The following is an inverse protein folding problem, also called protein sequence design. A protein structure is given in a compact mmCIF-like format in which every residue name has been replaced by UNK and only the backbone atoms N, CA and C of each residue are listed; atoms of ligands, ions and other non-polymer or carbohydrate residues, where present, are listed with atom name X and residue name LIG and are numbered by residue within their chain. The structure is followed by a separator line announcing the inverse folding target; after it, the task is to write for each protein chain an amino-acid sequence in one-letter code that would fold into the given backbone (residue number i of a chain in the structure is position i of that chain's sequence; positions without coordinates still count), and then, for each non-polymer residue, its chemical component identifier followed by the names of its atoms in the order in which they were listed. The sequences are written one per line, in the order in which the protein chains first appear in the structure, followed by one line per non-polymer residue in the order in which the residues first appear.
data_IF_525739962006
#
_entry.id   IF_525739962006
#
_cell.length_a   1.000
_cell.length_b   1.000
_cell.length_c   1.000
_cell.angle_alpha   90.00
_cell.angle_beta   90.00
_cell.angle_gamma   90.00
#
_symmetry.space_group_name_H-M   'P 1'
#
loop_
_entity.id
_entity.type
_entity.pdbx_description
1 polymer ?
#
# COMPACT_ATOMS: atom_id res chain seq x y z
N UNK A 1 -25.74 32.03 30.82
CA UNK A 1 -24.66 32.06 30.57
C UNK A 1 -24.32 33.36 29.97
N UNK A 2 -23.18 34.42 30.54
CA UNK A 2 -22.91 35.59 30.24
C UNK A 2 -21.97 35.56 28.58
N UNK A 3 -21.96 36.25 28.02
CA UNK A 3 -21.25 36.71 26.85
C UNK A 3 -19.75 36.60 26.85
N UNK A 4 -18.90 36.69 27.47
CA UNK A 4 -17.75 36.06 28.08
C UNK A 4 -17.23 34.82 28.35
N UNK A 5 -18.28 34.30 28.99
CA UNK A 5 -17.74 32.83 28.48
C UNK A 5 -18.34 32.12 27.70
N UNK A 6 -18.90 32.38 26.75
CA UNK A 6 -19.08 32.19 25.29
C UNK A 6 -18.22 32.42 24.54
N UNK A 7 -17.56 33.07 24.52
CA UNK A 7 -16.45 34.29 23.92
C UNK A 7 -15.45 33.21 24.19
N UNK A 8 -15.62 32.73 25.66
CA UNK A 8 -14.25 31.75 26.36
C UNK A 8 -14.06 30.23 25.33
N UNK A 9 -15.50 29.81 25.86
CA UNK A 9 -15.76 28.54 24.73
C UNK A 9 -15.84 28.29 23.80
N UNK A 10 -16.02 29.49 22.81
CA UNK A 10 -15.27 30.44 21.54
C UNK A 10 -13.75 29.76 21.20
N UNK A 11 -12.97 30.80 22.31
CA UNK A 11 -11.72 30.54 22.05
C UNK A 11 -10.89 29.18 22.21
N UNK A 12 -11.49 28.66 23.30
CA UNK A 12 -10.61 27.82 23.46
C UNK A 12 -11.12 26.57 22.80
N UNK A 13 -12.19 26.08 22.11
CA UNK A 13 -12.37 25.02 21.26
C UNK A 13 -10.95 25.32 19.57
N UNK A 14 -10.81 24.05 19.98
CA UNK A 14 -9.68 23.85 18.34
C UNK A 14 -10.35 24.06 17.31
N UNK A 15 -12.25 24.23 16.88
CA UNK A 15 -12.52 24.84 15.32
C UNK A 15 -12.21 25.97 15.24
N UNK A 16 -12.13 27.14 16.01
CA UNK A 16 -11.83 28.64 16.32
C UNK A 16 -10.07 29.07 16.42
N UNK A 17 -9.53 27.84 16.96
CA UNK A 17 -7.79 28.57 16.49
C UNK A 17 -7.85 29.02 15.46
N UNK A 18 -6.89 30.13 15.87
CA UNK A 18 -6.60 31.21 14.50
C UNK A 18 -7.73 32.00 13.96
N UNK A 19 -8.58 31.96 14.32
CA UNK A 19 -9.65 33.09 14.09
C UNK A 19 -9.53 34.54 14.68
N UNK A 20 -9.83 35.13 13.58
CA UNK A 20 -9.81 36.80 14.67
C UNK A 20 -10.81 36.81 15.57
N UNK A 21 -10.25 38.09 16.73
CA UNK A 21 -11.08 37.94 17.99
C UNK A 21 -12.28 39.09 17.94
N UNK A 22 -12.46 39.29 16.55
CA UNK A 22 -13.28 40.77 16.05
C UNK A 22 -14.59 39.44 15.75
N UNK A 23 -14.40 38.16 15.32
CA UNK A 23 -14.95 37.38 14.67
C UNK A 23 -15.55 36.27 15.02
N UNK A 24 -14.86 35.92 16.19
CA UNK A 24 -15.04 35.09 17.54
C UNK A 24 -16.09 35.94 18.30
N UNK A 25 -16.06 37.33 18.87
CA UNK A 25 -16.69 37.87 19.39
C UNK A 25 -18.14 37.95 18.45
N UNK A 26 -18.33 38.20 17.47
CA UNK A 26 -19.57 38.21 15.85
C UNK A 26 -20.10 37.30 16.20
N UNK A 27 -19.59 35.37 16.07
CA UNK A 27 -20.14 33.97 16.38
C UNK A 27 -20.60 34.08 17.58
N UNK A 28 -20.29 34.61 18.55
CA UNK A 28 -20.60 34.58 20.01
C UNK A 28 -21.98 35.09 20.23
N UNK A 29 -21.92 36.41 19.20
CA UNK A 29 -23.73 37.15 19.41
C UNK A 29 -24.36 36.18 18.57
N UNK A 30 -24.21 35.97 17.46
CA UNK A 30 -24.51 34.99 16.62
C UNK A 30 -25.28 33.74 17.27
N UNK A 31 -24.78 33.21 18.13
CA UNK A 31 -25.10 31.51 18.29
C UNK A 31 -26.63 31.72 19.48
N UNK A 32 -26.99 30.53 19.43
CA UNK A 32 -28.11 30.85 20.58
C UNK A 32 -27.28 29.51 21.80
N UNK A 33 -27.64 29.47 23.03
CA UNK A 33 -27.73 29.02 24.41
C UNK A 33 -28.28 27.95 24.18
N UNK A 34 -28.46 26.88 24.04
CA UNK A 34 -29.61 25.65 24.08
C UNK A 34 -29.14 24.32 24.91
N UNK A 35 -30.10 24.31 25.79
CA UNK A 35 -30.44 22.91 27.15
C UNK A 35 -30.92 21.94 26.91
N UNK A 36 -30.23 20.74 27.19
CA UNK A 36 -30.47 19.30 26.10
C UNK A 36 -30.73 18.48 27.41
N UNK A 37 -31.79 18.07 27.51
CA UNK A 37 -32.54 16.85 28.62
C UNK A 37 -31.24 15.57 28.67
N UNK A 38 -31.04 14.86 29.34
CA UNK A 38 -30.50 13.02 29.69
C UNK A 38 -31.46 12.78 28.16
N UNK A 39 -30.33 11.61 27.54
CA UNK A 39 -31.34 11.61 26.30
C UNK A 39 -31.49 12.28 25.42
N UNK A 40 -31.31 13.83 25.16
CA UNK A 40 -31.25 15.04 24.50
C UNK A 40 -30.52 14.38 23.19
N UNK A 41 -32.03 14.30 21.86
CA UNK A 41 -30.82 14.06 20.58
C UNK A 41 -31.14 15.06 19.96
N UNK A 42 -29.71 15.51 19.53
CA UNK A 42 -29.14 17.49 18.66
C UNK A 42 -29.66 16.62 16.97
N UNK A 43 -29.41 15.21 16.67
CA UNK A 43 -30.21 14.62 15.28
C UNK A 43 -29.88 13.37 14.97
N UNK A 44 -30.44 12.88 13.87
CA UNK A 44 -30.55 11.65 13.34
C UNK A 44 -29.78 11.55 12.07
N UNK A 45 -29.60 10.01 11.69
CA UNK A 45 -28.98 9.59 10.61
C UNK A 45 -30.64 10.04 9.58
N UNK A 46 -29.83 10.62 8.21
CA UNK A 46 -30.81 11.05 7.05
C UNK A 46 -31.28 12.42 7.42
N UNK A 47 -31.30 13.19 8.67
CA UNK A 47 -31.61 14.46 8.93
C UNK A 47 -30.83 15.36 8.26
N UNK A 48 -31.29 16.68 7.83
CA UNK A 48 -30.36 17.57 6.71
C UNK A 48 -29.75 18.44 8.48
N UNK A 49 -28.53 19.10 8.36
CA UNK A 49 -27.96 19.64 9.44
C UNK A 49 -28.29 20.99 9.69
N UNK A 50 -29.24 21.46 10.57
CA UNK A 50 -30.26 22.34 11.31
C UNK A 50 -28.87 23.54 11.43
N UNK A 51 -28.03 22.95 11.86
CA UNK A 51 -27.42 24.07 12.64
C UNK A 51 -25.79 23.77 13.07
N UNK A 52 -24.73 24.60 13.81
CA UNK A 52 -23.58 24.06 13.75
C UNK A 52 -23.31 23.97 15.32
N UNK A 53 -22.89 23.06 16.15
CA UNK A 53 -23.22 23.35 17.56
C UNK A 53 -21.56 23.21 17.87
N UNK A 54 -21.31 23.78 19.15
CA UNK A 54 -20.26 23.84 20.31
C UNK A 54 -21.01 23.42 21.56
N UNK A 55 -20.14 22.22 21.79
CA UNK A 55 -20.72 21.77 23.42
C UNK A 55 -20.08 22.39 24.37
N UNK A 56 -20.89 23.69 25.26
CA UNK A 56 -20.21 24.25 26.66
C UNK A 56 -20.26 23.16 27.95
N UNK A 57 -21.01 22.40 27.75
CA UNK A 57 -20.98 21.20 29.18
C UNK A 57 -21.86 19.85 28.53
N UNK A 58 -21.46 18.78 29.36
CA UNK A 58 -21.74 17.71 29.21
C UNK A 58 -20.89 17.07 27.71
N UNK A 59 -21.26 16.00 27.85
CA UNK A 59 -20.94 14.85 26.72
C UNK A 59 -22.03 14.13 25.59
N UNK A 60 -21.42 14.16 23.89
CA UNK A 60 -22.38 14.26 23.52
C UNK A 60 -22.04 12.90 22.70
N UNK A 61 -22.45 11.80 22.84
CA UNK A 61 -22.47 10.59 22.42
C UNK A 61 -22.76 10.54 20.44
N UNK A 62 -21.99 9.99 19.69
CA UNK A 62 -22.10 9.93 17.91
C UNK A 62 -22.13 8.66 17.89
N UNK A 63 -23.23 7.86 17.32
CA UNK A 63 -23.48 6.21 17.17
C UNK A 63 -23.48 6.64 15.50
N UNK A 64 -22.74 5.36 15.25
CA UNK A 64 -23.22 5.10 13.81
C UNK A 64 -23.24 3.38 13.65
N UNK A 65 -24.26 3.14 12.42
CA UNK A 65 -24.70 1.60 12.10
C UNK A 65 -23.34 1.18 11.55
N UNK A 66 -23.01 0.33 11.85
CA UNK A 66 -22.25 -0.53 11.23
C UNK A 66 -22.16 -1.82 10.40
N UNK A 67 -23.50 -2.24 10.52
CA UNK A 67 -23.92 -3.40 9.61
C UNK A 67 -25.41 -3.54 10.34
N UNK A 68 -26.49 -3.76 9.69
CA UNK A 68 -27.63 -4.44 10.05
C UNK A 68 -28.27 -5.46 10.98
N UNK A 69 -26.55 -6.17 11.35
CA UNK A 69 -27.00 -6.83 12.44
C UNK A 69 -26.58 -6.32 13.90
N UNK A 70 -25.53 -5.70 13.29
CA UNK A 70 -24.65 -4.65 14.65
C UNK A 70 -25.73 -3.36 15.57
N UNK A 71 -26.09 -2.95 14.56
CA UNK A 71 -26.95 -1.78 14.57
C UNK A 71 -26.11 -0.62 15.43
N UNK A 72 -26.73 0.60 16.04
CA UNK A 72 -25.68 1.81 15.80
C UNK A 72 -24.71 1.63 17.24
N UNK A 73 -23.65 1.88 16.90
CA UNK A 73 -22.58 1.37 18.23
C UNK A 73 -21.80 2.73 18.12
N UNK A 74 -21.69 3.48 19.54
CA UNK A 74 -20.68 4.76 19.78
C UNK A 74 -19.47 4.70 18.73
N UNK A 75 -19.39 5.94 18.36
CA UNK A 75 -18.09 5.79 17.57
C UNK A 75 -17.15 6.93 17.69
N UNK A 76 -17.96 8.05 18.67
CA UNK A 76 -16.96 9.06 19.17
C UNK A 76 -17.87 9.67 20.50
N UNK A 77 -17.18 10.49 21.17
CA UNK A 77 -17.46 11.12 22.43
C UNK A 77 -16.78 12.61 22.14
N UNK A 78 -17.84 13.08 22.39
CA UNK A 78 -17.40 15.10 21.92
C UNK A 78 -17.70 15.59 23.18
N UNK A 79 -16.77 16.33 24.20
CA UNK A 79 -17.23 16.84 24.99
C UNK A 79 -16.98 18.21 25.28
N UNK A 80 -16.89 19.04 26.31
CA UNK A 80 -16.76 20.45 26.40
C UNK A 80 -15.64 21.23 25.36
N UNK A 81 -15.58 22.13 24.49
CA UNK A 81 -15.11 22.88 23.26
C UNK A 81 -15.32 22.28 22.45
N UNK A 82 -15.83 20.73 21.88
CA UNK A 82 -16.04 20.33 21.22
C UNK A 82 -17.17 20.61 20.04
N UNK A 83 -16.80 21.45 18.37
CA UNK A 83 -17.74 21.25 17.89
C UNK A 83 -18.34 20.07 17.20
N UNK A 84 -19.89 20.35 16.31
CA UNK A 84 -20.53 19.19 15.83
C UNK A 84 -21.04 19.30 14.40
N UNK A 85 -20.90 18.54 13.61
CA UNK A 85 -21.59 19.05 12.11
C UNK A 85 -20.97 20.15 11.36
N UNK A 86 -19.83 20.35 11.64
CA UNK A 86 -18.61 21.91 10.90
C UNK A 86 -18.79 21.55 10.15
N UNK A 87 -18.57 20.11 8.74
CA UNK A 87 -18.45 19.94 7.84
C UNK A 87 -20.14 19.77 7.06
N UNK A 88 -21.24 19.60 7.34
CA UNK A 88 -22.65 19.09 7.37
C UNK A 88 -22.94 20.61 7.59
N UNK A 89 -22.89 21.45 7.68
CA UNK A 89 -23.83 22.33 7.90
C UNK A 89 -23.29 23.17 6.76
N UNK A 90 -22.39 23.06 6.41
CA UNK A 90 -22.00 23.79 5.17
C UNK A 90 -22.27 22.65 3.98
N UNK A 91 -21.84 21.95 3.87
CA UNK A 91 -22.28 21.03 2.45
C UNK A 91 -23.77 20.51 2.18
N UNK A 92 -24.56 20.68 3.65
CA UNK A 92 -25.85 20.32 3.40
C UNK A 92 -26.26 19.02 3.06
N UNK A 93 -25.34 17.95 3.21
CA UNK A 93 -25.26 16.95 2.90
C UNK A 93 -26.38 16.24 4.50
N UNK A 94 -26.77 15.07 3.63
CA UNK A 94 -27.80 14.45 5.22
C UNK A 94 -26.34 13.62 6.01
N UNK A 95 -26.51 14.17 7.25
CA UNK A 95 -26.17 13.31 8.59
C UNK A 95 -26.21 11.55 8.05
N UNK A 96 -25.16 11.63 8.77
CA UNK A 96 -24.77 9.48 8.81
C UNK A 96 -24.80 9.08 10.23
N UNK A 97 -25.01 9.68 10.93
CA UNK A 97 -24.82 9.54 12.64
C UNK A 97 -26.07 9.64 13.50
N UNK A 98 -25.91 9.27 14.89
CA UNK A 98 -27.03 10.21 15.53
C UNK A 98 -26.06 10.65 16.33
N UNK A 99 -26.51 11.96 16.80
CA UNK A 99 -25.42 12.44 18.04
C UNK A 99 -27.02 12.78 19.53
N UNK A 100 -26.31 12.73 20.47
CA UNK A 100 -27.49 12.59 21.44
C UNK A 100 -26.22 12.61 22.84
N UNK A 101 -26.95 13.47 23.99
CA UNK A 101 -26.73 13.67 24.78
C UNK A 101 -26.94 12.30 25.94
N UNK A 102 -26.26 11.81 26.45
CA UNK A 102 -26.89 10.32 27.24
C UNK A 102 -27.04 11.09 28.83
N UNK A 103 -25.85 12.12 29.37
CA UNK A 103 -26.54 12.67 30.71
C UNK A 103 -27.42 14.20 30.49
N UNK A 104 -27.61 14.41 29.28
CA UNK A 104 -27.95 15.67 29.33
C UNK A 104 -26.71 16.75 28.94
N UNK A 105 -26.61 18.23 28.66
CA UNK A 105 -25.39 19.14 28.73
C UNK A 105 -26.47 20.41 27.51
N UNK A 106 -25.35 21.37 27.29
CA UNK A 106 -25.69 22.30 26.75
C UNK A 106 -24.75 22.86 25.62
N UNK A 107 -25.50 23.28 24.41
CA UNK A 107 -24.41 23.72 23.56
C UNK A 107 -24.97 25.17 22.99
N UNK A 108 -23.71 26.01 22.68
CA UNK A 108 -24.16 26.79 21.78
C UNK A 108 -23.92 26.37 20.38
N UNK A 109 -25.11 27.10 19.46
CA UNK A 109 -25.73 26.88 18.33
C UNK A 109 -25.65 27.92 17.13
N UNK A 110 -25.46 27.62 15.98
CA UNK A 110 -25.60 28.28 15.15
C UNK A 110 -26.48 28.11 14.05
N UNK A 111 -27.91 28.65 13.84
CA UNK A 111 -28.64 28.19 12.79
C UNK A 111 -27.91 28.10 11.42
N UNK A 112 -28.12 26.88 10.81
CA UNK A 112 -27.67 26.88 9.34
C UNK A 112 -27.44 28.00 8.54
N UNK A 113 -28.94 28.58 8.47
CA UNK A 113 -29.32 30.03 7.74
C UNK A 113 -28.29 31.03 8.02
N UNK A 114 -28.35 31.34 9.55
CA UNK A 114 -27.41 32.24 10.43
C UNK A 114 -25.88 32.26 9.77
N UNK A 115 -25.40 31.23 9.99
CA UNK A 115 -23.98 30.91 9.55
C UNK A 115 -23.82 31.07 8.31
N UNK A 116 -24.23 30.26 7.28
CA UNK A 116 -24.27 30.95 6.13
C UNK A 116 -24.02 32.06 5.33
N UNK A 117 -25.65 32.65 6.03
CA UNK A 117 -25.48 34.15 5.77
C UNK A 117 -24.00 35.04 6.17
N UNK A 118 -23.48 34.50 7.39
CA UNK A 118 -22.68 35.07 8.00
C UNK A 118 -21.46 34.54 7.13
N UNK A 119 -21.00 33.28 6.69
CA UNK A 119 -20.07 32.87 5.61
C UNK A 119 -20.03 34.03 4.12
N UNK A 120 -21.38 34.16 3.76
CA UNK A 120 -21.27 34.74 2.52
C UNK A 120 -20.74 36.22 3.01
N UNK A 121 -20.93 36.69 4.19
CA UNK A 121 -20.33 38.27 4.55
C UNK A 121 -18.72 38.38 4.56
N UNK A 122 -18.91 37.59 5.45
CA UNK A 122 -17.57 37.54 6.21
C UNK A 122 -16.34 36.88 5.30
N UNK A 123 -15.37 37.46 5.28
CA UNK A 123 -14.04 36.87 4.40
C UNK A 123 -13.15 35.81 5.33
N UNK A 124 -13.02 36.73 6.97
CA UNK A 124 -12.11 35.77 7.83
C UNK A 124 -13.17 34.36 8.36
N UNK A 125 -13.90 34.19 8.13
CA UNK A 125 -14.97 33.03 8.58
C UNK A 125 -14.99 32.45 7.32
N UNK A 126 -15.01 32.95 5.88
CA UNK A 126 -14.87 32.11 4.60
C UNK A 126 -13.47 31.61 4.31
N UNK A 127 -12.39 32.14 4.48
CA UNK A 127 -10.78 31.68 4.79
C UNK A 127 -10.71 30.79 5.94
N UNK A 128 -11.24 30.88 7.44
CA UNK A 128 -10.57 29.60 8.54
C UNK A 128 -11.53 28.50 8.03
N UNK A 129 -12.57 28.69 7.37
CA UNK A 129 -13.70 27.06 6.97
C UNK A 129 -12.55 26.71 5.64
N UNK A 130 -12.30 27.43 4.69
CA UNK A 130 -11.13 26.93 3.63
C UNK A 130 -10.27 26.02 3.87
N UNK A 131 -8.91 27.02 5.12
CA UNK A 131 -7.86 26.59 5.76
C UNK A 131 -8.00 25.17 6.00
N UNK A 132 -9.12 25.00 7.25
CA UNK A 132 -9.52 24.34 8.06
C UNK A 132 -9.85 23.27 7.12
N UNK A 133 -10.39 22.99 5.92
CA UNK A 133 -10.85 22.16 5.19
C UNK A 133 -10.05 21.64 4.35
N UNK A 134 -8.78 22.40 3.69
CA UNK A 134 -8.00 22.19 2.92
C UNK A 134 -6.97 21.30 4.25
N UNK A 135 -6.71 21.64 5.46
CA UNK A 135 -5.66 20.80 6.11
C UNK A 135 -6.01 19.56 6.75
N UNK A 136 -7.75 19.06 6.72
CA UNK A 136 -8.32 18.26 6.80
C UNK A 136 -8.34 17.41 5.67
N UNK A 137 -8.15 17.89 4.73
CA UNK A 137 -8.14 17.39 3.02
C UNK A 137 -6.88 16.57 3.22
N UNK A 138 -6.12 17.65 3.42
CA UNK A 138 -4.05 16.81 3.76
C UNK A 138 -4.09 16.39 4.59
N UNK A 139 -4.62 15.75 6.04
CA UNK A 139 -4.91 14.83 6.90
C UNK A 139 -5.86 13.74 6.43
N UNK A 140 -6.51 13.94 5.98
CA UNK A 140 -7.37 12.86 5.41
C UNK A 140 -6.66 11.94 4.18
N UNK A 141 -6.03 13.03 3.47
CA UNK A 141 -5.21 12.14 2.40
C UNK A 141 -3.78 11.19 2.80
N UNK A 142 -3.21 11.88 3.95
CA UNK A 142 -2.33 11.77 4.93
C UNK A 142 -2.45 9.86 5.58
N UNK A 143 -4.14 10.05 6.12
CA UNK A 143 -4.84 9.25 6.91
C UNK A 143 -5.07 8.43 6.16
N UNK A 144 -5.69 8.48 4.80
CA UNK A 144 -6.09 7.61 3.77
C UNK A 144 -4.76 6.86 3.14
N UNK A 145 -3.77 7.50 2.99
CA UNK A 145 -2.65 6.81 3.15
C UNK A 145 -2.12 6.17 3.95
N UNK A 146 -2.48 6.02 5.56
CA UNK A 146 -2.02 5.67 6.58
C UNK A 146 -3.22 4.46 6.90
N UNK A 147 -4.56 4.99 6.29
CA UNK A 147 -5.36 3.33 7.00
C UNK A 147 -6.06 3.15 5.71
N UNK A 148 -5.80 3.07 4.00
CA UNK A 148 -6.20 2.54 3.23
C UNK A 148 -4.87 1.50 2.85
N UNK A 149 -3.77 1.76 3.18
CA UNK A 149 -2.35 0.62 3.10
C UNK A 149 -2.35 -0.21 4.37
N UNK A 150 -2.45 -1.32 3.95
CA UNK A 150 -1.00 -2.41 4.61
C UNK A 150 -0.21 -1.34 5.57
N UNK A 151 -0.08 -0.80 6.11
CA UNK A 151 1.84 -0.69 6.59
C UNK A 151 3.33 -1.57 6.23
N UNK A 152 2.73 -2.69 5.13
CA UNK A 152 4.05 -3.13 4.64
C UNK A 152 4.78 -2.90 3.87
N UNK A 153 5.82 -2.19 4.72
CA UNK A 153 6.90 -1.20 3.80
C UNK A 153 8.28 -2.08 4.44
N UNK A 154 9.26 -2.20 4.26
CA UNK A 154 10.51 -2.38 4.37
C UNK A 154 11.58 -2.71 3.36
N UNK A 155 13.03 -3.17 4.46
CA UNK A 155 14.02 -3.36 3.95
C UNK A 155 14.24 -5.26 3.60
N UNK A 156 14.39 -5.76 2.44
CA UNK A 156 14.55 -6.87 2.06
C UNK A 156 15.62 -7.78 2.98
N UNK A 157 16.73 -6.83 3.07
CA UNK A 157 17.43 -7.62 3.81
C UNK A 157 16.88 -7.94 5.67
N UNK A 158 15.72 -7.62 5.55
CA UNK A 158 15.49 -7.97 7.29
C UNK A 158 14.24 -8.80 6.96
N UNK A 159 13.10 -8.97 5.69
CA UNK A 159 12.11 -9.17 5.85
C UNK A 159 11.86 -10.54 4.36
N UNK A 160 11.39 -11.57 4.92
CA UNK A 160 11.36 -12.55 3.49
C UNK A 160 10.41 -12.62 2.71
N UNK A 161 10.76 -12.35 1.76
CA UNK A 161 9.36 -12.08 0.00
C UNK A 161 8.21 -12.82 0.70
N UNK A 162 8.56 -14.21 0.73
CA UNK A 162 7.41 -15.34 0.23
C UNK A 162 6.88 -15.38 1.84
N UNK A 163 7.05 -14.68 3.10
CA UNK A 163 6.38 -13.71 4.19
C UNK A 163 5.70 -13.01 4.00
N UNK A 164 5.88 -12.24 3.57
CA UNK A 164 5.43 -11.10 2.86
C UNK A 164 4.35 -11.30 2.16
N UNK A 165 4.56 -11.85 1.27
CA UNK A 165 3.38 -12.29 0.29
C UNK A 165 2.18 -13.03 0.59
N UNK A 166 2.80 -13.72 1.42
CA UNK A 166 1.85 -14.64 2.13
C UNK A 166 0.70 -14.42 2.97
N UNK A 167 1.43 -12.89 4.07
CA UNK A 167 1.05 -12.22 4.93
C UNK A 167 -0.44 -11.11 3.81
N UNK A 168 0.66 -10.58 2.46
CA UNK A 168 -0.83 -9.60 1.85
C UNK A 168 -1.78 -10.34 1.10
N UNK A 169 -2.09 -11.76 0.91
CA UNK A 169 -2.73 -12.43 0.63
C UNK A 169 -3.69 -13.06 1.33
N UNK A 170 -3.28 -13.97 2.52
CA UNK A 170 -4.10 -14.04 3.42
C UNK A 170 -4.89 -13.17 4.37
N UNK A 171 -4.83 -12.26 4.12
CA UNK A 171 -5.41 -10.47 4.68
C UNK A 171 -6.42 -10.10 3.68
N UNK A 172 -6.36 -11.08 1.98
CA UNK A 172 -7.49 -10.71 0.83
C UNK A 172 -7.76 -9.52 0.62
N UNK A 173 -6.18 -8.42 0.77
CA UNK A 173 -6.06 -7.32 0.65
C UNK A 173 -5.54 -7.25 -1.20
N UNK A 174 -6.47 -6.33 -1.71
CA UNK A 174 -6.59 -5.72 -3.27
C UNK A 174 -5.58 -5.12 -3.16
N UNK A 175 -4.67 -4.87 -3.85
CA UNK A 175 -3.37 -3.94 -4.15
C UNK A 175 -2.25 -4.84 -4.98
N UNK A 176 -1.47 -3.68 -5.15
CA UNK A 176 0.44 -4.23 -5.63
C UNK A 176 1.18 -4.15 -4.82
N UNK A 177 2.12 -5.74 -4.44
CA UNK A 177 3.54 -5.28 -4.09
C UNK A 177 4.50 -5.15 -5.27
N UNK A 178 5.24 -3.91 -4.67
CA UNK A 178 6.09 -3.31 -5.58
C UNK A 178 7.75 -3.56 -4.88
N UNK A 179 8.63 -4.13 -5.32
CA UNK A 179 10.20 -4.04 -5.24
C UNK A 179 10.63 -3.10 -5.99
N UNK A 180 11.33 -2.06 -5.24
CA UNK A 180 12.24 -1.36 -5.85
C UNK A 180 13.95 -2.01 -5.17
N UNK A 181 14.77 -1.58 -6.03
CA UNK A 181 16.23 -1.77 -5.73
C UNK A 181 16.76 -0.55 -5.12
N UNK A 182 18.26 -0.41 -4.41
CA UNK A 182 18.93 0.58 -3.84
C UNK A 182 18.32 1.81 -4.03
N UNK A 183 18.04 2.44 -5.71
CA UNK A 183 17.69 3.39 -6.20
C UNK A 183 16.23 3.85 -6.54
N UNK A 184 15.59 3.40 -5.75
CA UNK A 184 14.44 3.75 -5.25
C UNK A 184 13.18 3.14 -6.96
N UNK A 185 14.41 2.49 -7.83
CA UNK A 185 13.58 2.04 -8.84
C UNK A 185 12.91 0.95 -9.39
N UNK A 186 12.00 0.57 -9.82
CA UNK A 186 11.07 -0.46 -9.72
C UNK A 186 11.62 -1.56 -10.39
N UNK A 187 12.13 -2.49 -9.80
CA UNK A 187 12.93 -3.95 -9.94
C UNK A 187 11.56 -5.08 -11.10
N UNK A 188 10.43 -5.14 -9.48
CA UNK A 188 9.17 -5.88 -9.76
C UNK A 188 7.92 -5.33 -9.15
N UNK A 189 6.59 -6.28 -9.56
CA UNK A 189 5.44 -5.77 -9.06
C UNK A 189 4.44 -7.12 -9.14
N UNK A 190 3.81 -7.10 -8.35
CA UNK A 190 2.49 -8.70 -7.80
C UNK A 190 1.53 -8.03 -7.50
N UNK A 191 0.75 -8.10 -8.39
CA UNK A 191 -0.82 -7.97 -7.67
C UNK A 191 -1.74 -8.71 -7.00
N UNK A 192 -2.27 -8.47 -6.44
CA UNK A 192 -2.96 -9.18 -5.13
C UNK A 192 -4.13 -8.87 -5.34
N UNK A 193 -5.08 -10.07 -5.38
CA UNK A 193 -6.87 -9.43 -5.24
C UNK A 193 -7.65 -10.71 -4.99
N UNK A 194 -8.62 -10.87 -3.63
CA UNK A 194 -9.28 -12.05 -3.69
C UNK A 194 -8.14 -13.31 -2.86
N UNK A 195 -7.76 -13.16 -2.42
CA UNK A 195 -6.23 -14.16 -1.76
C UNK A 195 -5.77 -14.86 -3.32
N UNK A 196 -5.67 -14.49 -4.37
CA UNK A 196 -4.97 -14.84 -5.24
C UNK A 196 -3.86 -13.93 -5.91
N UNK A 197 -3.03 -13.72 -6.52
CA UNK A 197 -2.51 -13.47 -7.63
C UNK A 197 -2.81 -13.19 -8.75
N UNK A 198 -2.52 -11.91 -9.62
CA UNK A 198 -3.05 -11.59 -10.61
C UNK A 198 -1.66 -11.32 -11.32
N UNK A 199 -1.62 -10.34 -12.24
CA UNK A 199 -0.07 -10.06 -12.82
C UNK A 199 0.97 -9.34 -11.98
N UNK A 200 2.32 -10.53 -12.75
CA UNK A 200 3.01 -10.28 -12.30
C UNK A 200 4.40 -9.58 -12.99
N UNK A 201 5.12 -8.91 -13.04
CA UNK A 201 6.01 -8.08 -13.37
C UNK A 201 7.41 -7.94 -13.57
N UNK A 202 8.63 -8.31 -13.87
CA UNK A 202 9.87 -8.03 -13.22
C UNK A 202 10.71 -7.93 -14.29
N UNK A 203 11.22 -6.58 -14.53
CA UNK A 203 11.62 -6.17 -16.18
C UNK A 203 11.07 -6.25 -17.41
N UNK A 204 11.67 -7.90 -18.08
CA UNK A 204 10.86 -8.21 -19.34
C UNK A 204 10.34 -9.35 -18.83
N UNK A 205 9.92 -9.79 -17.85
CA UNK A 205 9.46 -10.93 -17.82
C UNK A 205 8.03 -10.37 -17.21
N UNK A 206 7.16 -11.56 -17.22
CA UNK A 206 5.87 -11.76 -17.00
C UNK A 206 5.10 -12.78 -16.29
N UNK A 207 4.22 -13.58 -15.38
CA UNK A 207 3.99 -14.33 -14.62
C UNK A 207 4.56 -15.02 -14.13
N UNK A 208 4.91 -16.57 -14.23
CA UNK A 208 5.65 -17.13 -13.10
C UNK A 208 6.72 -16.94 -13.29
N UNK A 209 7.78 -17.02 -14.73
CA UNK A 209 9.05 -16.21 -14.91
C UNK A 209 9.16 -15.01 -14.09
N UNK A 210 8.52 -14.11 -14.08
CA UNK A 210 8.49 -12.96 -13.26
C UNK A 210 8.78 -13.01 -11.65
N UNK A 211 7.84 -14.35 -11.41
CA UNK A 211 7.48 -14.17 -9.97
C UNK A 211 8.87 -15.03 -9.38
N UNK A 212 9.09 -16.07 -9.81
CA UNK A 212 10.52 -16.45 -9.53
C UNK A 212 11.59 -15.80 -9.89
N UNK A 213 12.01 -14.75 -10.63
CA UNK A 213 13.02 -13.83 -10.41
C UNK A 213 12.86 -13.27 -9.41
N UNK A 214 11.72 -12.29 -9.21
CA UNK A 214 11.70 -12.12 -7.84
C UNK A 214 12.35 -12.29 -6.23
N UNK A 215 11.62 -13.27 -6.12
CA UNK A 215 11.87 -14.21 -5.15
C UNK A 215 13.21 -15.31 -4.96
N UNK A 216 13.43 -15.26 -5.93
CA UNK A 216 14.93 -16.44 -6.29
C UNK A 216 16.39 -15.21 -6.69
N UNK A 217 15.80 -14.00 -7.23
CA UNK A 217 17.18 -13.04 -7.12
C UNK A 217 16.52 -11.85 -7.23
N UNK A 218 16.10 -10.98 -5.70
CA UNK A 218 15.58 -9.98 -5.31
C UNK A 218 16.97 -8.97 -5.22
N UNK A 219 16.61 -7.78 -5.30
CA UNK A 219 17.23 -6.55 -5.44
C UNK A 219 18.38 -6.58 -4.28
N UNK A 220 19.64 -6.49 -4.25
CA UNK A 220 20.35 -6.40 -2.82
C UNK A 220 19.90 -5.19 -2.78
N UNK A 221 19.93 -4.44 -1.02
CA UNK A 221 19.29 -3.39 -0.49
C UNK A 221 18.48 -2.96 -0.76
N UNK A 222 17.69 -3.73 -1.75
CA UNK A 222 15.94 -3.12 -1.75
C UNK A 222 14.90 -3.26 -1.00
N UNK A 223 13.85 -2.53 -1.14
CA UNK A 223 12.95 -2.23 -0.07
C UNK A 223 11.90 -2.46 -1.19
N UNK A 224 10.43 -3.11 0.04
CA UNK A 224 9.02 -3.16 -1.12
C UNK A 224 8.07 -2.63 -0.42
N UNK A 225 7.09 -2.11 -1.15
CA UNK A 225 5.91 -1.33 -0.76
C UNK A 225 4.46 -1.91 -1.31
N UNK A 226 3.70 -2.48 -0.46
CA UNK A 226 2.18 -2.63 -0.89
C UNK A 226 1.43 -1.52 -1.00
N UNK A 227 0.92 -1.74 -2.44
CA UNK A 227 -0.58 -0.30 -2.16
C UNK A 227 -1.81 -0.56 -2.71
N UNK A 228 -3.06 -0.37 -2.28
CA UNK A 228 -4.44 -0.30 -2.49
C UNK A 228 -4.91 -0.28 -3.37
N UNK A 229 -3.93 0.98 -4.10
CA UNK A 229 -4.63 2.04 -5.23
C UNK A 229 -5.02 1.08 -6.87
N UNK A 230 -4.58 0.29 -6.70
CA UNK A 230 -4.61 -0.28 -8.14
C UNK A 230 -6.19 -1.27 -8.22
N UNK A 231 -7.24 -1.22 -8.80
CA UNK A 231 -7.87 -1.57 -9.03
C UNK A 231 -7.54 -2.49 -9.97
N UNK A 232 -7.20 -4.13 -9.89
CA UNK A 232 -7.19 -4.81 -10.57
C UNK A 232 -7.86 -5.43 -12.19
N UNK A 233 -7.07 -4.50 -13.16
CA UNK A 233 -8.11 -5.03 -14.20
C UNK A 233 -8.72 -6.46 -14.18
N UNK A 234 -9.85 -6.87 -14.62
CA UNK A 234 -10.98 -7.87 -14.97
C UNK A 234 -10.24 -9.15 -15.93
N UNK A 235 -9.15 -8.20 -16.48
CA UNK A 235 -8.99 -9.50 -17.16
C UNK A 235 -7.56 -10.41 -17.19
N UNK A 236 -7.35 -9.69 -15.88
CA UNK A 236 -6.16 -10.55 -15.30
C UNK A 236 -5.85 -12.04 -15.28
N UNK A 237 -5.24 -13.11 -15.25
CA UNK A 237 -5.18 -14.45 -15.20
C UNK A 237 -5.14 -14.44 -13.40
N UNK A 238 -6.03 -14.68 -12.92
CA UNK A 238 -5.55 -15.76 -10.81
C UNK A 238 -4.88 -16.47 -10.92
N UNK A 239 -3.98 -16.94 -10.07
CA UNK A 239 -3.10 -17.91 -9.65
C UNK A 239 -2.81 -17.99 -8.33
N UNK A 240 -3.09 -19.09 -7.75
CA UNK A 240 -2.77 -19.78 -6.36
C UNK A 240 -1.32 -19.05 -5.89
N UNK A 241 -1.05 -18.69 -4.51
CA UNK A 241 0.27 -18.60 -4.22
C UNK A 241 1.03 -19.51 -4.06
N UNK A 242 0.39 -20.65 -3.42
CA UNK A 242 1.00 -21.86 -2.75
C UNK A 242 2.07 -22.51 -3.88
N UNK A 243 1.03 -22.83 -4.98
CA UNK A 243 1.64 -23.95 -5.78
C UNK A 243 3.06 -22.80 -6.64
N UNK A 244 2.92 -21.24 -6.64
CA UNK A 244 4.34 -20.72 -6.81
C UNK A 244 5.23 -20.58 -6.13
N UNK A 245 5.19 -20.44 -4.75
CA UNK A 245 6.10 -20.35 -4.25
C UNK A 245 6.57 -21.57 -3.52
N UNK A 246 6.31 -23.06 -3.50
CA UNK A 246 6.70 -23.97 -3.81
C UNK A 246 7.48 -24.08 -4.80
N UNK A 247 7.50 -23.79 -5.64
CA UNK A 247 8.43 -24.02 -6.94
C UNK A 247 9.20 -23.05 -6.91
N UNK A 248 9.21 -21.82 -5.80
CA UNK A 248 10.12 -20.56 -6.15
C UNK A 248 11.39 -21.50 -5.23
N UNK A 249 10.53 -21.52 -3.92
CA UNK A 249 11.85 -22.44 -3.08
C UNK A 249 11.93 -23.42 -3.49
N UNK A 250 12.00 -24.66 -4.37
CA UNK A 250 12.48 -25.57 -4.92
C UNK A 250 13.67 -24.88 -6.34
N UNK A 251 13.00 -23.91 -7.00
CA UNK A 251 14.19 -23.64 -7.62
C UNK A 251 15.55 -22.65 -6.92
N UNK A 252 15.26 -22.32 -5.71
CA UNK A 252 16.25 -21.36 -5.06
C UNK A 252 17.02 -22.59 -4.51
N UNK A 253 16.62 -23.32 -3.59
CA UNK A 253 17.55 -24.55 -3.34
C UNK A 253 18.39 -25.19 -4.21
N UNK A 254 17.58 -25.44 -5.36
CA UNK A 254 18.31 -26.15 -6.74
C UNK A 254 19.47 -25.46 -7.11
N UNK A 255 18.98 -23.86 -7.28
CA UNK A 255 20.04 -22.61 -8.03
C UNK A 255 21.34 -22.59 -7.22
N UNK A 256 21.32 -22.10 -6.24
CA UNK A 256 22.08 -21.77 -4.93
C UNK A 256 23.34 -23.01 -5.08
N UNK A 257 22.77 -24.56 -5.19
CA UNK A 257 23.97 -25.30 -5.13
C UNK A 257 24.48 -25.35 -6.73
N UNK A 258 23.79 -25.18 -7.65
CA UNK A 258 24.27 -24.38 -9.05
C UNK A 258 25.39 -23.70 -9.47
N UNK A 259 24.42 -22.56 -8.64
CA UNK A 259 25.74 -21.62 -9.06
C UNK A 259 26.92 -21.55 -8.44
N UNK A 260 27.26 -22.04 -7.48
CA UNK A 260 28.07 -22.15 -6.91
C UNK A 260 29.57 -23.35 -7.15
N UNK A 261 28.90 -24.46 -8.17
CA UNK A 261 29.57 -25.00 -8.95
C UNK A 261 30.31 -24.17 -10.60
N UNK A 262 29.29 -23.75 -10.83
CA UNK A 262 29.31 -23.04 -12.30
C UNK A 262 28.86 -22.07 -12.35
N UNK A 263 30.24 -20.89 -11.97
CA UNK A 263 29.95 -19.26 -12.35
C UNK A 263 28.92 -18.76 -13.67
N UNK A 264 28.31 -17.82 -13.63
CA UNK A 264 27.65 -17.39 -14.27
C UNK A 264 28.28 -16.91 -16.05
N UNK A 265 29.87 -16.55 -15.97
CA UNK A 265 30.90 -16.00 -16.41
C UNK A 265 31.26 -17.66 -17.27
N UNK A 266 31.50 -18.76 -17.04
CA UNK A 266 32.03 -19.44 -16.83
C UNK A 266 31.47 -19.93 -18.86
N UNK A 267 31.65 -20.04 -19.58
CA UNK A 267 31.33 -20.30 -21.01
C UNK A 267 31.22 -21.62 -21.83
N UNK A 268 29.85 -21.21 -21.91
CA UNK A 268 28.88 -22.85 -22.39
C UNK A 268 29.19 -22.71 -23.84
N UNK A 269 29.43 -24.53 -24.27
CA UNK A 269 29.46 -24.69 -25.54
C UNK A 269 28.67 -25.99 -26.07
N UNK A 270 28.04 -26.05 -27.47
CA UNK A 270 27.22 -27.69 -27.46
C UNK A 270 28.45 -28.56 -27.63
N UNK A 271 27.91 -29.51 -26.92
CA UNK A 271 28.96 -30.60 -26.99
C UNK A 271 28.84 -31.86 -28.24
N UNK A 272 27.79 -31.37 -28.77
CA UNK A 272 27.11 -32.11 -29.76
C UNK A 272 27.00 -31.23 -31.06
N UNK A 273 26.67 -31.94 -32.30
CA UNK A 273 26.78 -30.76 -33.97
C UNK A 273 24.98 -31.16 -33.69
N UNK A 274 23.89 -31.43 -33.15
CA UNK A 274 22.99 -31.91 -33.39
C UNK A 274 22.27 -31.93 -31.55
N UNK A 275 21.13 -30.92 -31.38
CA UNK A 275 20.82 -31.54 -29.89
C UNK A 275 19.81 -32.78 -29.96
N UNK A 276 20.10 -33.36 -28.73
CA UNK A 276 19.41 -34.46 -28.60
C UNK A 276 19.45 -34.73 -27.20
N UNK A 277 18.27 -33.99 -26.92
CA UNK A 277 17.71 -33.70 -25.47
C UNK A 277 16.46 -34.88 -24.93
N UNK A 278 16.60 -35.80 -24.27
CA UNK A 278 15.38 -36.56 -23.65
C UNK A 278 15.62 -36.63 -22.22
N UNK A 279 15.14 -35.50 -21.56
CA UNK A 279 15.03 -35.28 -20.07
C UNK A 279 14.13 -33.65 -19.94
N UNK A 280 13.63 -33.93 -18.77
CA UNK A 280 12.80 -32.39 -18.57
C UNK A 280 11.77 -31.93 -18.74
N UNK A 281 11.15 -30.77 -18.48
CA UNK A 281 9.73 -30.51 -18.59
C UNK A 281 9.70 -29.38 -19.41
N UNK A 282 10.41 -28.43 -20.09
CA UNK A 282 11.14 -27.55 -20.75
C UNK A 282 11.87 -27.88 -22.24
N UNK A 283 11.21 -28.02 -23.27
CA UNK A 283 11.60 -28.13 -24.21
C UNK A 283 12.13 -27.14 -24.96
N UNK A 284 11.26 -25.92 -24.90
CA UNK A 284 11.56 -24.72 -25.83
C UNK A 284 12.54 -23.74 -25.30
N UNK A 285 12.91 -23.74 -23.92
CA UNK A 285 13.91 -23.67 -22.93
C UNK A 285 15.13 -23.88 -23.51
N UNK A 286 15.19 -25.71 -23.43
CA UNK A 286 16.43 -25.92 -24.24
C UNK A 286 17.05 -25.61 -25.72
N UNK A 287 15.74 -25.77 -26.43
CA UNK A 287 16.09 -25.29 -27.97
C UNK A 287 16.33 -23.74 -28.15
N UNK A 288 16.22 -22.69 -27.54
CA UNK A 288 16.63 -21.48 -27.48
C UNK A 288 17.83 -21.51 -26.59
N UNK A 289 18.25 -22.04 -25.68
CA UNK A 289 19.90 -21.93 -25.33
C UNK A 289 20.75 -22.97 -25.68
N UNK A 290 20.36 -23.94 -26.04
CA UNK A 290 21.03 -24.34 -27.50
C UNK A 290 20.90 -23.59 -28.63
N UNK A 291 20.11 -22.76 -29.24
CA UNK A 291 20.20 -21.53 -30.53
C UNK A 291 21.17 -21.22 -29.88
N UNK A 292 21.02 -20.40 -29.12
CA UNK A 292 22.28 -19.20 -28.87
C UNK A 292 23.45 -19.09 -28.20
N UNK A 293 23.85 -20.65 -27.37
CA UNK A 293 24.86 -20.96 -27.56
C UNK A 293 25.95 -21.58 -28.85
N UNK A 294 25.11 -22.11 -29.87
CA UNK A 294 25.05 -22.67 -31.24
C UNK A 294 25.91 -21.54 -32.36
N UNK A 295 25.09 -20.07 -31.74
CA UNK A 295 26.26 -18.81 -32.44
C UNK A 295 27.01 -18.38 -31.58
N UNK A 296 26.97 -18.15 -30.92
CA UNK A 296 28.03 -17.77 -29.73
C UNK A 296 28.12 -18.43 -28.28
N UNK A 297 29.77 -18.71 -28.32
CA UNK A 297 29.89 -19.47 -26.54
C UNK A 297 29.76 -18.33 -25.91
N UNK A 298 28.93 -17.97 -24.76
CA UNK A 298 28.83 -17.21 -23.83
C UNK A 298 28.05 -18.16 -21.90
N UNK A 299 28.39 -17.20 -21.37
CA UNK A 299 28.41 -17.43 -19.67
C UNK A 299 26.95 -17.97 -19.45
N UNK A 300 26.15 -18.31 -18.88
CA UNK A 300 24.76 -18.62 -18.48
C UNK A 300 23.71 -17.62 -18.09
N UNK A 301 24.71 -16.45 -17.58
CA UNK A 301 24.81 -15.27 -17.03
C UNK A 301 23.85 -14.58 -18.44
N UNK A 302 24.60 -14.30 -18.95
CA UNK A 302 24.01 -13.98 -20.94
C UNK A 302 23.07 -14.25 -21.35
N UNK A 303 23.02 -15.55 -21.17
CA UNK A 303 21.34 -16.05 -21.36
C UNK A 303 20.71 -15.82 -20.58
N UNK A 304 20.49 -15.26 -19.40
CA UNK A 304 19.21 -14.79 -18.29
C UNK A 304 19.10 -13.42 -18.72
N UNK A 305 20.15 -12.50 -19.48
CA UNK A 305 19.93 -11.30 -19.91
C UNK A 305 19.41 -11.54 -21.72
N UNK A 306 19.09 -12.33 -22.24
CA UNK A 306 18.69 -12.36 -23.33
C UNK A 306 17.04 -13.43 -23.08
N UNK A 307 17.45 -14.31 -22.94
CA UNK A 307 16.06 -14.90 -22.88
C UNK A 307 14.94 -14.88 -21.79
N UNK A 308 13.65 -14.88 -22.62
CA UNK A 308 12.36 -14.66 -21.34
C UNK A 308 11.93 -15.27 -20.51
N UNK A 309 12.99 -15.83 -19.74
CA UNK A 309 13.27 -17.15 -18.60
C UNK A 309 13.60 -16.10 -17.27
N UNK A 310 13.32 -16.89 -16.06
CA UNK A 310 13.86 -16.31 -14.69
C UNK A 310 15.89 -17.09 -14.98
N UNK A 311 16.46 -16.34 -13.89
CA UNK A 311 17.99 -16.92 -13.60
C UNK A 311 17.87 -18.12 -13.67
N UNK A 312 17.02 -18.36 -12.16
CA UNK A 312 17.29 -19.92 -11.57
C UNK A 312 16.63 -21.08 -12.85
N UNK A 313 16.12 -20.97 -13.78
CA UNK A 313 15.31 -21.65 -14.48
C UNK A 313 15.78 -21.86 -15.38
N UNK A 314 16.96 -21.01 -16.26
CA UNK A 314 18.11 -20.54 -17.26
C UNK A 314 19.59 -21.63 -16.62
N UNK A 315 19.72 -21.41 -15.15
CA UNK A 315 20.85 -22.02 -14.42
C UNK A 315 20.36 -23.55 -14.62
N UNK A 316 19.22 -23.53 -13.95
CA UNK A 316 18.73 -25.56 -13.84
C UNK A 316 18.83 -26.23 -15.02
N UNK A 317 18.05 -25.37 -15.83
CA UNK A 317 18.00 -25.99 -17.80
C UNK A 317 19.81 -26.22 -17.70
N UNK A 318 20.36 -25.51 -17.64
CA UNK A 318 21.79 -25.77 -17.82
C UNK A 318 22.96 -26.60 -17.47
N UNK A 319 22.54 -26.93 -15.83
CA UNK A 319 22.94 -27.64 -15.29
C UNK A 319 22.22 -29.34 -15.75
N UNK A 320 21.00 -29.13 -16.13
CA UNK A 320 20.56 -30.45 -16.60
C UNK A 320 21.42 -31.05 -17.66
N UNK A 321 21.29 -29.63 -18.64
CA UNK A 321 22.06 -29.76 -20.34
C UNK A 321 23.74 -30.49 -20.03
N UNK A 322 24.45 -29.49 -19.11
CA UNK A 322 25.52 -30.32 -18.76
C UNK A 322 25.61 -31.65 -18.16
N UNK A 323 24.97 -31.89 -17.17
CA UNK A 323 24.52 -33.49 -16.42
C UNK A 323 24.29 -34.32 -18.00
N UNK A 324 23.32 -34.11 -18.69
CA UNK A 324 23.14 -35.10 -20.19
C UNK A 324 24.00 -34.81 -21.12
N UNK A 325 25.40 -33.77 -20.42
CA UNK A 325 26.41 -33.74 -21.81
C UNK A 325 25.99 -34.03 -23.03
N UNK A 326 25.18 -32.75 -23.04
CA UNK A 326 24.72 -31.61 -24.19
C UNK A 326 25.48 -30.34 -23.99
N UNK A 327 25.74 -30.21 -23.12
CA UNK A 327 26.64 -29.27 -23.21
C UNK A 327 28.31 -29.27 -22.50
N UNK A 328 29.26 -28.60 -23.14
CA UNK A 328 30.47 -28.55 -21.84
C UNK A 328 30.82 -26.68 -21.73
N UNK A 329 31.61 -26.90 -20.41
CA UNK A 329 31.91 -26.12 -19.97
C UNK A 329 33.86 -25.67 -20.91
N UNK A 330 33.31 -24.27 -21.80
CA UNK A 330 34.97 -24.41 -21.98
C UNK A 330 35.88 -24.10 -21.29
N UNK A 331 36.90 -25.65 -20.98
CA UNK A 331 38.23 -25.40 -20.23
C UNK A 331 39.10 -24.72 -20.39
N UNK A 332 39.38 -23.78 -21.85
CA UNK A 332 40.41 -23.44 -22.17
C UNK A 332 41.00 -21.80 -21.44
N UNK A 333 40.20 -21.56 -20.55
CA UNK A 333 40.20 -20.31 -19.97
C UNK A 333 40.16 -20.59 -18.46
N UNK A 334 41.01 -21.37 -17.71
CA UNK A 334 41.45 -21.48 -16.09
C UNK A 334 42.60 -19.66 -16.06
N UNK A 335 41.54 -18.75 -15.48
CA UNK A 335 41.77 -17.73 -15.37
C UNK A 335 43.07 -18.21 -14.07
N UNK A 336 44.41 -17.84 -14.63
CA UNK A 336 45.42 -17.85 -13.88
C UNK A 336 45.56 -17.01 -12.71
N UNK A 337 45.33 -17.74 -11.67
CA UNK A 337 45.57 -16.99 -9.83
C UNK A 337 47.15 -17.09 -9.87
N UNK A 338 47.77 -15.87 -10.42
CA UNK A 338 49.01 -15.37 -9.85
C UNK A 338 49.00 -15.35 -8.33
N UNK A 339 49.58 -16.67 -7.40
CA UNK A 339 50.01 -16.41 -6.40
C UNK A 339 51.47 -15.45 -6.14
N UNK A 340 51.17 -14.35 -5.25
CA UNK A 340 52.78 -13.76 -5.57
C UNK A 340 53.95 -14.54 -5.00
N UNK A 341 54.38 -15.02 -5.39
CA UNK A 341 55.98 -15.77 -4.30
C UNK A 341 56.69 -14.64 -3.62
N UNK A 342 55.96 -14.53 -2.18
CA UNK A 342 57.06 -14.22 -1.18
C UNK A 342 58.28 -15.00 -1.19
N UNK A 343 59.34 -13.95 -1.92
CA UNK A 343 60.90 -13.94 -1.75
C UNK A 343 61.00 -13.18 -1.60
N UNK A 344 62.09 -12.73 -0.51
CA UNK A 344 62.64 -11.60 -0.11
C UNK A 344 63.03 -11.50 1.26
#
# INVERSE_FOLDING_TARGET
MIFEDLLRAIRESPFFHGMALEEQMLLARLGRVDVHPAGGVLFRPGETPSALYLVLDGVVEVCREESSEVGLQPVAYLGEGSTVSESKVLTGTALNSLAHFPAGGTTLQWPRPVLLRHLYSSRDLALHYLQRLARRLEGTIADLGAHSGSNLRGRLDHFDLPAILQTVVDSGATGVLEILDAEDKNFGAIHTSSRMVGRILCGRLEGSEAFLEILNSPPENGTFRFSNLAVAPETDTYRQVQPLLLEAARVQDEFAHFADTVPETALLQPATRRLAWRGGIDADLVEEIWHQLSAQTCGWGVLAELLPFSRGQIALTVRDMLLSGVLNVDRDHEITNDEPALGG
#
